data_IF_555696091619
#
_entry.id   IF_555696091619
#
_cell.length_a   1.000
_cell.length_b   1.000
_cell.length_c   1.000
_cell.angle_alpha   90.00
_cell.angle_beta   90.00
_cell.angle_gamma   90.00
#
_symmetry.space_group_name_H-M   'P 1'
#
loop_
_entity.id
_entity.type
_entity.pdbx_description
1 polymer ?
#
# COMPACT_ATOMS: atom_id res chain seq x y z
N UNK A 1 10.85 -28.16 -66.89
CA UNK A 1 10.48 -26.78 -66.37
C UNK A 1 10.54 -26.75 -64.99
N UNK A 2 11.28 -26.94 -64.33
CA UNK A 2 11.55 -26.75 -62.68
C UNK A 2 11.35 -25.15 -61.68
N UNK A 3 10.75 -25.24 -61.51
CA UNK A 3 10.17 -23.63 -60.63
C UNK A 3 10.95 -23.98 -59.37
N UNK A 4 12.03 -22.61 -59.40
CA UNK A 4 12.36 -22.29 -58.24
C UNK A 4 11.88 -21.43 -57.26
N UNK A 5 11.18 -21.74 -55.74
CA UNK A 5 10.46 -20.80 -54.98
C UNK A 5 11.40 -20.56 -54.21
N UNK A 6 11.64 -18.61 -54.26
CA UNK A 6 12.32 -17.95 -53.42
C UNK A 6 11.71 -17.65 -51.95
N UNK A 7 12.46 -18.59 -50.17
CA UNK A 7 12.11 -18.18 -49.55
C UNK A 7 12.57 -16.84 -49.15
N UNK A 8 12.02 -15.92 -48.77
CA UNK A 8 12.86 -14.70 -47.90
C UNK A 8 12.67 -14.73 -46.58
N UNK A 9 13.79 -14.70 -46.41
CA UNK A 9 13.46 -14.70 -43.94
C UNK A 9 13.85 -13.17 -43.66
N UNK A 10 13.14 -12.59 -43.00
CA UNK A 10 12.98 -11.29 -42.69
C UNK A 10 13.72 -11.69 -41.15
N UNK A 11 14.91 -10.79 -41.19
CA UNK A 11 15.60 -11.04 -40.11
C UNK A 11 14.53 -10.21 -38.59
N UNK A 12 14.12 -10.39 -37.76
CA UNK A 12 13.52 -9.44 -36.78
C UNK A 12 15.15 -9.03 -35.71
N UNK A 13 15.68 -8.00 -35.88
CA UNK A 13 16.15 -7.23 -35.16
C UNK A 13 16.12 -7.23 -33.31
N UNK A 14 16.45 -8.06 -32.71
CA UNK A 14 16.00 -7.66 -31.18
C UNK A 14 17.30 -6.89 -31.08
N UNK A 15 17.01 -5.31 -30.38
CA UNK A 15 17.47 -4.29 -30.28
C UNK A 15 17.98 -4.43 -28.65
N UNK A 16 18.71 -5.63 -28.03
CA UNK A 16 19.14 -5.42 -26.64
C UNK A 16 19.47 -4.70 -26.03
N UNK A 17 18.85 -3.54 -25.69
CA UNK A 17 19.46 -2.03 -25.03
C UNK A 17 20.08 -2.87 -23.62
N UNK A 18 21.66 -2.70 -23.96
CA UNK A 18 22.13 -2.74 -22.71
C UNK A 18 22.11 -1.86 -21.76
N UNK A 19 21.52 -1.81 -20.67
CA UNK A 19 21.22 -1.09 -19.69
C UNK A 19 22.50 -1.02 -18.87
N UNK A 20 23.67 0.51 -19.32
CA UNK A 20 24.52 0.16 -18.08
C UNK A 20 24.19 -0.25 -17.07
N UNK A 21 25.12 -1.10 -15.84
CA UNK A 21 24.80 -1.44 -14.69
C UNK A 21 25.42 -0.76 -14.44
N UNK A 22 25.31 0.71 -13.24
CA UNK A 22 26.34 1.46 -12.48
C UNK A 22 26.55 0.76 -10.93
N UNK A 23 27.72 1.04 -10.37
CA UNK A 23 27.31 1.00 -8.67
C UNK A 23 27.26 2.70 -8.06
N UNK A 24 25.74 2.66 -7.68
CA UNK A 24 25.40 3.86 -7.12
C UNK A 24 25.68 3.88 -5.50
N UNK A 25 26.69 4.92 -5.30
CA UNK A 25 26.98 5.20 -3.81
C UNK A 25 26.00 6.44 -2.78
N UNK A 26 25.56 5.77 -2.04
CA UNK A 26 24.54 6.82 -1.36
C UNK A 26 24.73 7.22 0.22
N UNK A 27 25.19 8.89 0.40
CA UNK A 27 24.98 8.81 1.29
C UNK A 27 23.94 8.82 2.33
N UNK A 28 24.09 8.40 3.49
CA UNK A 28 22.29 8.31 4.22
C UNK A 28 22.78 9.09 5.14
N UNK A 29 23.23 9.98 5.77
CA UNK A 29 24.03 10.61 6.42
C UNK A 29 24.56 10.05 7.81
N UNK A 30 24.54 10.90 8.62
CA UNK A 30 25.38 10.39 10.53
C UNK A 30 24.45 9.11 10.72
N UNK A 31 25.24 8.75 11.60
CA UNK A 31 24.46 7.22 12.10
C UNK A 31 23.69 7.31 13.20
N UNK A 32 23.52 8.49 13.94
CA UNK A 32 22.55 9.47 14.74
C UNK A 32 21.22 9.74 14.11
N UNK A 33 21.54 10.16 13.07
CA UNK A 33 20.15 10.45 12.21
C UNK A 33 19.42 9.11 11.45
N UNK A 34 20.64 8.19 10.51
CA UNK A 34 20.20 6.82 10.32
C UNK A 34 19.29 5.75 11.36
N UNK A 35 19.80 6.14 12.88
CA UNK A 35 19.42 5.25 13.89
C UNK A 35 17.67 5.90 13.54
N UNK A 36 17.52 7.17 13.86
CA UNK A 36 16.16 7.77 13.80
C UNK A 36 15.45 7.61 12.45
N UNK A 37 15.79 7.30 11.36
CA UNK A 37 14.87 7.50 10.35
C UNK A 37 14.84 6.06 10.18
N UNK A 38 15.78 5.15 10.51
CA UNK A 38 15.80 3.33 10.43
C UNK A 38 14.71 2.71 11.55
N UNK A 39 14.55 2.96 12.82
CA UNK A 39 13.95 3.52 14.05
C UNK A 39 14.78 2.00 14.53
N UNK A 40 15.94 2.43 14.49
CA UNK A 40 16.81 1.40 14.75
C UNK A 40 17.42 1.34 16.30
N UNK A 41 17.66 0.79 17.48
CA UNK A 41 16.78 -0.71 16.88
C UNK A 41 15.52 -0.76 17.26
N UNK A 42 15.14 -1.64 16.12
CA UNK A 42 13.33 -1.65 16.12
C UNK A 42 12.46 -2.98 16.18
N UNK A 43 13.47 -4.15 17.13
CA UNK A 43 13.02 -5.03 17.46
C UNK A 43 13.57 -5.75 19.01
N UNK A 44 14.08 -4.34 19.76
CA UNK A 44 15.08 -5.14 20.51
C UNK A 44 14.89 -4.49 22.18
N UNK A 45 14.85 -4.86 23.10
CA UNK A 45 14.65 -4.63 24.62
C UNK A 45 15.77 -4.84 25.36
N UNK A 46 15.93 -5.87 26.51
CA UNK A 46 17.34 -6.20 27.02
C UNK A 46 17.70 -7.28 26.23
N UNK A 47 16.58 -8.01 25.79
CA UNK A 47 17.42 -9.06 24.14
C UNK A 47 16.46 -8.64 23.47
N UNK A 48 17.30 -8.56 22.01
CA UNK A 48 16.92 -8.60 21.07
C UNK A 48 16.34 -10.23 19.70
N UNK A 49 15.11 -9.74 18.95
CA UNK A 49 14.22 -10.44 18.37
C UNK A 49 15.26 -10.93 17.32
N UNK A 50 16.05 -9.77 16.72
CA UNK A 50 17.08 -10.07 15.77
C UNK A 50 18.10 -9.37 15.84
N UNK A 51 19.18 -9.18 16.56
CA UNK A 51 20.34 -8.49 17.06
C UNK A 51 21.25 -8.58 15.97
N UNK A 52 20.36 -7.60 15.23
CA UNK A 52 21.22 -6.87 13.26
C UNK A 52 21.91 -5.53 14.15
N UNK A 53 22.65 -5.18 13.41
CA UNK A 53 23.41 -3.59 13.65
C UNK A 53 22.93 -2.91 12.62
N UNK A 54 23.13 -1.37 13.13
CA UNK A 54 22.86 -0.14 12.29
C UNK A 54 22.75 -0.40 10.42
N UNK A 55 23.78 -1.49 9.98
CA UNK A 55 24.08 -1.37 8.30
C UNK A 55 23.49 -2.26 7.75
N UNK A 56 23.14 -3.84 8.91
CA UNK A 56 21.93 -5.04 8.43
C UNK A 56 20.78 -4.23 8.67
N UNK A 57 20.30 -3.55 9.58
CA UNK A 57 19.24 -3.29 9.72
C UNK A 57 18.93 -2.11 8.31
N UNK A 58 19.38 -0.87 8.06
CA UNK A 58 19.27 -0.58 6.63
C UNK A 58 19.53 -1.42 5.60
N UNK A 59 20.51 -2.64 5.08
CA UNK A 59 20.76 -3.43 4.16
C UNK A 59 19.77 -3.77 4.03
N UNK A 60 18.99 -4.81 5.42
CA UNK A 60 17.54 -5.06 5.28
C UNK A 60 16.12 -4.50 4.21
N UNK A 61 16.20 -3.58 4.75
CA UNK A 61 14.97 -2.11 4.33
C UNK A 61 15.81 -2.17 2.72
N UNK A 62 16.64 -1.84 2.42
CA UNK A 62 17.20 -1.05 0.44
C UNK A 62 17.37 -2.47 -0.42
N UNK A 63 17.55 -3.81 0.86
CA UNK A 63 17.36 -5.52 0.06
C UNK A 63 16.14 -5.23 -0.36
N UNK A 64 14.81 -4.97 0.33
CA UNK A 64 13.49 -5.07 0.29
C UNK A 64 13.00 -4.21 -1.18
N UNK A 65 13.51 -2.79 -0.92
CA UNK A 65 13.44 -2.21 -2.38
C UNK A 65 13.40 -2.58 -3.52
N UNK A 66 15.14 -2.76 -3.26
CA UNK A 66 15.71 -3.77 -4.68
C UNK A 66 14.48 -4.84 -5.45
N UNK A 67 14.42 -5.42 -4.70
CA UNK A 67 13.17 -6.44 -4.51
C UNK A 67 11.87 -6.13 -5.49
N UNK A 68 11.01 -5.76 -4.56
CA UNK A 68 10.38 -5.10 -4.89
C UNK A 68 10.35 -3.58 -6.07
N UNK A 69 11.23 -2.94 -6.54
CA UNK A 69 11.39 -2.55 -8.02
C UNK A 69 11.93 -3.76 -8.71
N UNK A 70 12.09 -5.15 -8.38
CA UNK A 70 12.15 -6.21 -9.54
C UNK A 70 13.52 -6.31 -10.11
N UNK A 71 14.37 -5.95 -9.41
CA UNK A 71 15.93 -6.28 -9.57
C UNK A 71 16.41 -7.04 -8.91
N UNK A 72 16.01 -8.11 -9.14
CA UNK A 72 16.46 -9.63 -8.51
C UNK A 72 17.94 -9.95 -8.65
N UNK A 73 18.69 -9.14 -9.35
CA UNK A 73 20.53 -9.69 -9.09
C UNK A 73 21.02 -8.37 -8.86
N UNK A 74 20.37 -7.17 -8.17
CA UNK A 74 21.21 -5.72 -7.90
C UNK A 74 21.55 -6.57 -6.60
N UNK A 75 22.09 -5.71 -6.01
CA UNK A 75 22.87 -5.65 -4.16
C UNK A 75 23.08 -4.38 -3.70
N UNK A 76 22.62 -4.59 -2.59
CA UNK A 76 22.90 -3.26 -1.71
C UNK A 76 24.01 -3.46 -0.37
N UNK A 77 25.06 -2.63 -0.38
CA UNK A 77 26.06 -3.22 0.85
C UNK A 77 25.54 -1.79 1.78
N UNK A 78 26.04 -2.10 3.38
CA UNK A 78 25.95 -0.56 3.78
C UNK A 78 27.07 -0.67 5.02
N UNK A 79 27.37 0.39 4.93
CA UNK A 79 28.60 0.47 5.65
C UNK A 79 28.88 2.12 6.45
N UNK A 80 29.36 2.17 7.92
CA UNK A 80 29.80 3.27 8.78
C UNK A 80 30.86 3.38 8.45
N UNK A 81 31.46 4.95 7.55
CA UNK A 81 33.13 4.98 7.41
C UNK A 81 33.09 6.54 8.06
N UNK A 82 33.81 7.43 8.97
CA UNK A 82 34.10 8.38 9.39
C UNK A 82 32.93 8.63 10.20
N UNK A 83 32.03 8.01 10.89
CA UNK A 83 30.73 8.25 11.24
C UNK A 83 29.43 8.38 9.98
N UNK A 84 29.64 8.57 9.24
CA UNK A 84 28.88 8.53 7.93
C UNK A 84 28.52 7.03 7.94
N UNK A 85 27.15 7.08 7.66
CA UNK A 85 26.62 5.43 6.93
C UNK A 85 26.31 5.74 5.32
N UNK A 86 26.76 4.80 4.89
CA UNK A 86 26.90 4.80 3.25
C UNK A 86 25.85 3.70 2.62
N UNK A 87 25.53 3.79 1.39
CA UNK A 87 24.21 2.53 0.90
C UNK A 87 25.57 2.84 -0.82
N UNK A 88 25.93 1.01 -0.58
CA UNK A 88 26.50 0.60 -2.34
C UNK A 88 25.57 -0.31 -3.04
N UNK A 89 24.54 0.55 -4.00
CA UNK A 89 24.38 -0.34 -4.23
C UNK A 89 24.76 -0.84 -6.22
N UNK A 90 25.07 -1.99 -6.55
CA UNK A 90 25.39 -2.64 -7.60
C UNK A 90 23.84 -3.19 -8.67
N UNK A 91 24.39 -3.43 -9.98
CA UNK A 91 23.14 -4.08 -10.89
C UNK A 91 22.09 -3.15 -11.05
N UNK A 92 21.87 -1.58 -10.34
CA UNK A 92 21.06 -0.88 -10.54
C UNK A 92 21.02 0.52 -11.30
N UNK A 93 20.47 0.93 -12.14
CA UNK A 93 20.22 2.06 -13.12
C UNK A 93 21.09 3.25 -12.70
N UNK A 94 21.31 3.88 -12.96
CA UNK A 94 21.98 5.23 -12.82
C UNK A 94 21.00 6.09 -12.36
N UNK A 95 21.25 6.52 -10.63
CA UNK A 95 20.41 7.43 -10.31
C UNK A 95 18.86 6.69 -9.70
N UNK A 96 19.50 4.89 -9.18
CA UNK A 96 18.18 4.34 -8.38
C UNK A 96 18.22 5.07 -7.11
N UNK A 97 19.10 5.60 -6.42
CA UNK A 97 19.03 5.93 -5.22
C UNK A 97 18.66 7.27 -4.64
N UNK A 98 18.19 7.76 -6.03
CA UNK A 98 17.50 9.36 -5.65
C UNK A 98 15.82 9.46 -5.00
N UNK A 99 15.12 8.42 -5.55
CA UNK A 99 13.58 8.60 -4.53
C UNK A 99 14.28 8.17 -3.13
N UNK A 100 15.36 7.69 -2.62
CA UNK A 100 15.89 6.92 -1.32
C UNK A 100 15.63 8.35 -0.76
N UNK A 101 16.73 9.09 -1.77
CA UNK A 101 17.67 10.61 -1.34
C UNK A 101 16.64 11.37 -0.80
N UNK A 102 15.81 11.22 -1.91
CA UNK A 102 14.34 12.09 -1.52
C UNK A 102 13.73 12.06 -0.38
N UNK A 103 12.54 10.96 -0.32
CA UNK A 103 12.60 10.17 0.78
C UNK A 103 12.74 10.38 2.49
N UNK A 104 14.20 10.11 2.81
CA UNK A 104 15.01 10.62 3.67
C UNK A 104 15.21 11.62 4.07
N UNK A 105 15.31 12.98 3.21
CA UNK A 105 15.56 14.31 3.54
C UNK A 105 14.40 14.55 3.86
N UNK A 106 13.40 14.20 3.04
CA UNK A 106 11.49 15.10 3.75
C UNK A 106 11.24 14.15 5.49
N UNK A 107 11.95 12.74 5.04
CA UNK A 107 11.99 12.05 6.74
C UNK A 107 12.54 12.69 7.59
N UNK A 108 13.62 13.89 7.80
CA UNK A 108 13.61 14.35 8.45
C UNK A 108 12.26 15.42 9.44
N UNK A 109 11.73 15.30 8.98
CA UNK A 109 10.13 15.97 8.85
C UNK A 109 9.37 15.43 9.92
N UNK A 110 9.00 14.07 9.53
CA UNK A 110 8.55 13.08 10.42
C UNK A 110 9.47 12.43 12.12
N UNK A 111 10.43 13.12 11.67
CA UNK A 111 11.65 12.84 12.89
C UNK A 111 11.10 14.28 14.06
N UNK A 112 10.96 14.95 13.22
CA UNK A 112 10.77 16.57 14.15
C UNK A 112 9.60 16.84 14.87
N UNK A 113 8.36 16.03 13.51
CA UNK A 113 6.93 16.16 14.33
C UNK A 113 6.92 14.91 15.17
N UNK A 114 7.49 13.80 15.19
CA UNK A 114 7.58 12.73 16.13
C UNK A 114 8.04 13.34 17.79
N UNK A 115 9.05 14.16 17.51
CA UNK A 115 9.70 15.29 18.15
C UNK A 115 8.97 16.02 19.11
N UNK A 116 8.45 16.62 18.28
CA UNK A 116 7.75 17.36 19.10
C UNK A 116 6.05 16.69 19.77
N UNK A 117 5.68 15.75 18.94
CA UNK A 117 4.51 14.94 19.50
C UNK A 117 4.93 14.84 20.71
N UNK A 118 6.10 13.99 21.07
CA UNK A 118 6.84 13.59 22.35
C UNK A 118 6.60 14.62 23.22
N UNK A 119 7.70 15.75 22.96
CA UNK A 119 7.50 16.95 24.02
C UNK A 119 5.77 17.39 24.80
N UNK A 120 5.41 17.43 23.60
CA UNK A 120 3.82 17.47 24.42
C UNK A 120 3.50 16.73 24.91
N UNK A 121 3.91 15.36 25.77
CA UNK A 121 3.41 14.55 26.01
C UNK A 121 2.47 13.36 25.39
N UNK A 122 2.07 13.44 24.40
CA UNK A 122 1.10 12.86 23.17
C UNK A 122 1.62 11.55 22.48
N UNK A 123 3.11 11.82 22.79
CA UNK A 123 3.61 9.99 22.19
C UNK A 123 3.25 9.30 23.42
N UNK A 124 3.00 7.86 22.95
CA UNK A 124 2.80 6.57 23.58
C UNK A 124 4.19 6.18 23.84
N UNK A 125 4.34 5.59 24.76
CA UNK A 125 5.49 4.55 25.10
C UNK A 125 6.11 3.16 23.85
N UNK A 126 4.79 2.86 23.58
CA UNK A 126 4.84 1.63 22.72
C UNK A 126 5.08 2.46 21.15
N UNK A 127 4.92 3.27 21.15
CA UNK A 127 5.16 3.91 19.51
C UNK A 127 6.44 4.27 19.66
N UNK A 128 6.54 4.05 17.54
CA UNK A 128 7.96 4.17 17.17
C UNK A 128 7.73 4.97 15.88
N UNK A 129 8.25 5.76 15.72
CA UNK A 129 8.65 6.56 14.19
C UNK A 129 8.69 5.48 13.37
N UNK A 130 7.89 5.14 12.14
CA UNK A 130 7.94 4.07 10.96
C UNK A 130 7.74 4.82 9.59
N UNK A 131 9.08 4.96 8.84
CA UNK A 131 8.79 5.48 7.55
C UNK A 131 8.75 4.62 6.76
N UNK A 132 8.09 4.13 5.68
CA UNK A 132 7.67 3.38 4.34
C UNK A 132 9.08 3.16 3.49
N UNK A 133 9.62 2.41 4.65
CA UNK A 133 10.94 2.06 4.37
C UNK A 133 10.62 0.44 3.67
N UNK A 134 11.68 0.12 2.94
CA UNK A 134 11.88 -1.16 1.76
C UNK A 134 10.81 -1.00 0.84
N UNK A 135 9.65 0.22 0.32
CA UNK A 135 8.89 0.12 -0.33
C UNK A 135 9.47 0.28 -2.08
N UNK A 136 8.86 -0.08 -2.95
CA UNK A 136 9.14 0.45 -4.09
C UNK A 136 9.57 1.46 -4.70
N UNK A 137 10.73 1.96 -4.82
CA UNK A 137 11.56 3.34 -5.12
C UNK A 137 11.22 3.86 -6.14
N UNK A 138 11.41 3.06 -7.59
CA UNK A 138 11.57 3.46 -8.97
C UNK A 138 10.12 2.61 -9.45
N UNK A 139 10.30 1.52 -9.67
CA UNK A 139 8.80 0.98 -10.53
C UNK A 139 7.49 1.15 -9.57
N UNK A 140 7.22 1.68 -9.00
CA UNK A 140 5.80 2.24 -8.53
C UNK A 140 4.94 2.25 -9.54
N UNK A 141 3.54 1.66 -9.61
CA UNK A 141 2.05 1.73 -10.29
C UNK A 141 1.66 2.49 -9.96
N UNK A 142 0.97 2.58 -8.03
CA UNK A 142 0.30 3.00 -7.40
C UNK A 142 0.96 3.58 -6.44
N UNK A 143 -0.29 4.42 -5.53
CA UNK A 143 0.10 4.75 -4.01
C UNK A 143 -0.92 4.57 -3.04
N UNK A 144 -0.84 3.81 -1.88
CA UNK A 144 -1.63 3.60 -0.76
C UNK A 144 -1.55 4.67 0.45
N UNK A 145 -2.46 5.95 0.38
CA UNK A 145 -2.79 6.30 1.52
C UNK A 145 -3.41 5.57 3.01
N UNK A 146 -2.72 5.50 3.53
CA UNK A 146 -3.14 4.80 4.66
C UNK A 146 -2.90 5.42 6.15
N UNK A 147 -3.86 4.89 7.27
CA UNK A 147 -3.84 5.55 8.27
C UNK A 147 -2.32 5.68 9.69
N UNK A 148 -1.64 4.07 9.55
CA UNK A 148 -0.75 3.92 10.03
C UNK A 148 -0.61 2.65 9.66
N UNK A 149 0.78 2.30 9.94
CA UNK A 149 1.28 0.82 9.96
C UNK A 149 1.57 0.17 11.27
N UNK A 150 0.56 -0.79 11.62
CA UNK A 150 1.51 -1.83 12.51
C UNK A 150 2.50 -2.01 13.25
N UNK A 151 2.58 -1.72 14.32
CA UNK A 151 3.72 -2.18 15.11
C UNK A 151 4.70 -3.66 14.76
N UNK A 152 4.08 -4.57 14.89
CA UNK A 152 4.11 -5.72 14.51
C UNK A 152 5.16 -5.98 13.14
N UNK A 153 4.61 -4.88 12.10
CA UNK A 153 4.87 -4.71 10.78
C UNK A 153 6.70 -4.57 10.57
N UNK A 154 6.69 -3.31 12.01
CA UNK A 154 8.48 -3.01 12.17
C UNK A 154 8.83 -4.01 13.21
N UNK A 155 8.37 -4.32 14.46
CA UNK A 155 9.04 -5.14 15.77
C UNK A 155 9.19 -6.54 15.04
N UNK A 156 8.27 -7.26 14.81
CA UNK A 156 8.02 -8.66 14.22
C UNK A 156 8.98 -8.76 12.90
N UNK A 157 8.12 -8.25 11.62
CA UNK A 157 9.00 -8.87 10.51
C UNK A 157 9.86 -7.93 9.77
N UNK A 158 9.85 -6.65 10.50
CA UNK A 158 11.04 -5.65 9.57
C UNK A 158 10.52 -5.36 8.29
N UNK A 159 9.40 -5.48 8.16
CA UNK A 159 8.54 -5.08 6.57
C UNK A 159 7.05 -4.68 7.04
N UNK A 160 7.43 -3.58 5.88
CA UNK A 160 6.26 -2.34 5.79
C UNK A 160 4.69 -3.41 5.57
N UNK A 161 5.14 -4.15 4.51
CA UNK A 161 4.31 -4.96 3.62
C UNK A 161 3.53 -6.04 4.51
N UNK A 162 4.21 -6.50 5.59
CA UNK A 162 3.94 -7.51 5.91
C UNK A 162 3.05 -7.38 6.73
N UNK A 163 1.21 -7.44 6.55
CA UNK A 163 0.28 -7.31 7.63
C UNK A 163 -0.90 -7.63 7.18
N UNK A 164 -1.92 -8.19 8.27
CA UNK A 164 -3.21 -8.71 7.88
C UNK A 164 -3.79 -7.37 6.26
N UNK A 165 -3.63 -6.42 7.08
CA UNK A 165 -3.91 -5.35 5.79
C UNK A 165 -3.31 -5.35 4.66
N UNK A 166 -2.55 -5.23 4.43
CA UNK A 166 -1.58 -5.65 3.29
C UNK A 166 -1.89 -6.60 2.63
N UNK A 167 -1.49 -7.92 3.12
CA UNK A 167 -1.59 -8.95 2.74
C UNK A 167 -2.94 -9.66 1.88
N UNK A 168 -4.16 -9.05 2.59
CA UNK A 168 -5.18 -8.70 2.15
C UNK A 168 -5.45 -8.70 0.47
N UNK A 169 -4.88 -7.00 0.69
CA UNK A 169 -4.99 -6.21 -0.20
C UNK A 169 -4.09 -6.66 -1.41
N UNK A 170 -2.70 -6.77 -1.15
CA UNK A 170 -2.15 -8.09 -2.64
C UNK A 170 -2.86 -9.39 -2.64
N UNK A 171 -3.58 -10.15 -2.01
CA UNK A 171 -4.50 -10.61 -2.91
C UNK A 171 -6.32 -10.47 -3.72
N UNK A 172 -6.47 -9.16 -3.01
CA UNK A 172 -7.31 -8.51 -4.06
C UNK A 172 -7.04 -7.99 -5.72
N UNK A 173 -5.74 -7.76 -5.26
CA UNK A 173 -4.90 -7.13 -6.75
C UNK A 173 -4.72 -8.23 -7.80
N UNK A 174 -4.30 -9.48 -6.87
CA UNK A 174 -4.39 -10.34 -7.38
C UNK A 174 -5.53 -11.10 -8.56
N UNK A 175 -6.25 -10.58 -7.43
CA UNK A 175 -7.55 -11.56 -8.47
C UNK A 175 -8.08 -10.24 -9.00
N UNK A 176 -7.35 -9.22 -9.33
CA UNK A 176 -7.54 -8.33 -10.74
C UNK A 176 -7.09 -8.64 -11.53
N UNK A 177 -5.25 -9.51 -11.42
CA UNK A 177 -4.69 -9.90 -12.72
C UNK A 177 -3.53 -9.42 -12.59
N UNK A 178 -3.19 -8.90 -11.17
CA UNK A 178 -1.22 -8.57 -10.60
C UNK A 178 -0.96 -9.81 -10.32
N UNK A 179 0.27 -10.41 -11.02
CA UNK A 179 1.51 -11.10 -10.33
C UNK A 179 1.29 -11.08 -8.89
N UNK A 180 1.50 -12.33 -8.03
CA UNK A 180 1.56 -12.08 -6.38
C UNK A 180 2.72 -11.34 -6.29
N UNK A 181 4.15 -11.58 -6.91
CA UNK A 181 5.57 -11.09 -7.11
C UNK A 181 5.46 -9.71 -7.49
N UNK A 182 4.67 -9.19 -8.23
CA UNK A 182 4.14 -7.63 -8.68
C UNK A 182 3.29 -7.08 -7.88
N UNK A 183 2.44 -7.33 -7.05
CA UNK A 183 1.75 -6.65 -6.06
C UNK A 183 2.46 -5.39 -5.15
N UNK A 184 3.85 -5.48 -4.77
CA UNK A 184 3.89 -4.60 -4.36
C UNK A 184 4.56 -3.70 -4.68
N UNK A 185 4.56 -4.01 -6.14
CA UNK A 185 4.93 -2.21 -6.91
C UNK A 185 3.42 -1.07 -6.92
N UNK A 186 2.69 -1.85 -6.50
CA UNK A 186 1.37 -1.53 -6.39
C UNK A 186 0.54 -0.65 -4.77
N UNK A 187 2.14 -1.07 -3.61
CA UNK A 187 1.71 -0.86 -2.20
C UNK A 187 2.21 0.27 -1.94
N UNK A 188 3.18 1.07 -2.49
CA UNK A 188 3.64 2.19 -2.10
C UNK A 188 3.08 2.73 -0.89
N UNK A 189 3.18 3.02 0.11
CA UNK A 189 2.18 3.30 1.64
C UNK A 189 3.08 4.70 1.74
N UNK A 190 2.09 5.25 2.02
CA UNK A 190 2.10 6.94 2.77
C UNK A 190 1.05 6.67 4.07
N UNK A 191 1.66 6.76 5.18
CA UNK A 191 1.05 6.91 5.86
C UNK A 191 0.58 8.40 6.76
N UNK A 192 -0.71 8.51 7.25
CA UNK A 192 -0.95 9.69 7.43
C UNK A 192 -0.55 10.12 9.31
N UNK A 193 -0.43 8.89 9.73
CA UNK A 193 0.69 8.68 10.85
C UNK A 193 1.60 8.23 10.73
N UNK A 194 2.99 8.70 10.25
CA UNK A 194 4.26 7.82 10.42
C UNK A 194 4.86 7.27 11.45
N UNK A 195 3.98 6.28 12.49
CA UNK A 195 3.93 5.78 13.50
C UNK A 195 3.54 3.92 13.64
N UNK A 196 4.75 3.35 13.76
CA UNK A 196 4.26 2.31 14.18
C UNK A 196 3.68 2.15 15.32
N UNK A 197 2.19 1.55 15.71
CA UNK A 197 1.72 1.72 16.96
C UNK A 197 0.51 0.01 16.78
N UNK A 198 -0.29 -0.64 18.21
CA UNK A 198 -0.89 -1.24 18.02
C UNK A 198 -2.30 -1.08 16.94
N UNK A 199 -2.31 -2.17 16.48
CA UNK A 199 -3.64 -1.72 15.91
C UNK A 199 -4.76 -2.16 16.20
N UNK A 200 -4.99 -1.69 17.14
CA UNK A 200 -6.44 -1.05 18.06
C UNK A 200 -6.00 0.36 18.46
N UNK A 201 -4.92 1.28 17.78
CA UNK A 201 -4.39 2.51 18.46
C UNK A 201 -5.15 3.38 17.72
N UNK A 202 -5.80 2.92 16.32
CA UNK A 202 -6.49 4.37 15.41
C UNK A 202 -7.16 5.33 16.12
N UNK A 203 -8.18 4.91 17.19
CA UNK A 203 -8.52 5.93 17.99
C UNK A 203 -7.70 7.41 18.35
N UNK A 204 -6.92 6.76 19.19
CA UNK A 204 -5.63 7.22 20.15
C UNK A 204 -4.83 8.18 19.42
N UNK A 205 -4.90 7.75 17.84
CA UNK A 205 -4.17 8.88 17.11
C UNK A 205 -4.95 9.84 16.28
N UNK A 206 -6.02 9.85 16.59
CA UNK A 206 -6.97 11.43 16.29
C UNK A 206 -6.07 12.23 16.89
N UNK A 207 -5.69 13.63 16.22
CA UNK A 207 -5.68 14.82 16.85
C UNK A 207 -3.77 14.59 16.80
N UNK A 208 -3.18 13.68 16.54
CA UNK A 208 -1.84 13.59 15.78
C UNK A 208 -1.34 14.01 15.21
N UNK A 209 -2.29 13.75 13.69
CA UNK A 209 -2.04 14.04 12.41
C UNK A 209 -1.36 15.55 11.99
N UNK A 210 -1.43 16.48 12.31
CA UNK A 210 -1.25 17.62 12.98
C UNK A 210 0.20 18.21 12.81
N UNK A 211 1.04 16.90 13.37
CA UNK A 211 2.15 17.08 13.84
C UNK A 211 3.41 17.14 12.56
N UNK A 212 2.42 16.07 11.35
CA UNK A 212 3.14 15.51 10.24
C UNK A 212 3.08 16.11 8.92
N UNK A 213 1.91 17.09 9.41
CA UNK A 213 1.60 18.13 8.08
C UNK A 213 2.27 18.41 7.09
N UNK A 214 4.16 18.86 6.99
CA UNK A 214 4.54 18.72 6.25
C UNK A 214 5.34 17.91 5.78
N UNK A 215 5.65 16.49 6.44
CA UNK A 215 6.13 15.27 5.66
C UNK A 215 5.00 14.52 4.95
N UNK A 216 3.46 14.60 5.42
CA UNK A 216 2.71 14.17 4.75
C UNK A 216 2.61 15.02 3.18
N UNK A 217 2.37 16.04 3.13
CA UNK A 217 2.17 16.84 2.05
C UNK A 217 3.59 16.66 0.98
N UNK A 218 4.75 16.92 1.62
CA UNK A 218 5.97 16.87 1.10
C UNK A 218 6.28 15.16 0.31
N UNK A 219 6.00 14.09 1.46
CA UNK A 219 6.08 12.48 0.92
C UNK A 219 4.51 12.52 -0.10
N UNK A 220 3.78 12.79 0.09
CA UNK A 220 2.70 12.58 -0.93
C UNK A 220 2.90 13.19 -2.14
N UNK A 221 3.71 14.38 -2.56
CA UNK A 221 4.24 15.04 -3.68
C UNK A 221 5.48 14.14 -4.42
N UNK A 222 6.22 13.67 -3.21
CA UNK A 222 7.78 12.99 -4.07
C UNK A 222 7.09 11.36 -4.58
N UNK A 223 6.22 11.09 -3.58
CA UNK A 223 6.02 9.95 -3.82
C UNK A 223 5.01 9.45 -5.36
N UNK A 224 4.25 10.49 -5.30
CA UNK A 224 3.15 10.46 -6.50
C UNK A 224 3.39 11.25 -7.46
N UNK A 225 4.26 11.82 -7.81
CA UNK A 225 4.38 12.77 -9.16
C UNK A 225 6.15 12.00 -9.19
N UNK A 226 5.59 10.74 -10.32
CA UNK A 226 6.54 9.96 -11.33
C UNK A 226 6.79 10.69 -12.42
N UNK A 227 8.23 10.23 -12.96
CA UNK A 227 8.62 11.39 -13.97
C UNK A 227 7.87 10.89 -15.16
N UNK A 228 7.14 10.06 -15.70
CA UNK A 228 6.78 9.25 -16.79
C UNK A 228 4.80 9.60 -16.47
N UNK A 229 4.68 10.32 -15.68
CA UNK A 229 3.34 11.17 -15.06
C UNK A 229 2.82 10.79 -13.33
N UNK A 230 1.81 11.81 -13.29
CA UNK A 230 1.19 11.32 -11.77
C UNK A 230 0.70 9.63 -11.46
N UNK A 231 1.07 9.01 -10.46
CA UNK A 231 0.55 8.06 -10.06
C UNK A 231 -0.92 7.92 -9.57
N UNK A 232 -1.32 6.88 -9.98
CA UNK A 232 -3.29 6.87 -9.15
C UNK A 232 -3.18 6.65 -7.83
N UNK A 233 -3.46 6.90 -6.57
CA UNK A 233 -4.04 7.13 -5.19
C UNK A 233 -4.53 6.02 -4.51
N UNK A 234 -4.86 5.20 -3.69
CA UNK A 234 -6.27 5.18 -3.08
C UNK A 234 -5.78 5.17 -1.51
N UNK A 235 -7.33 5.37 -1.33
CA UNK A 235 -7.09 6.35 0.28
C UNK A 235 -8.23 5.63 1.33
N UNK A 236 -7.54 5.29 2.34
CA UNK A 236 -8.16 4.01 2.89
C UNK A 236 -8.60 4.44 3.86
N UNK A 237 -9.89 4.38 4.29
CA UNK A 237 -10.76 4.14 5.81
C UNK A 237 -11.29 5.75 5.85
N UNK A 238 -11.50 6.04 6.56
CA UNK A 238 -12.68 7.31 7.52
C UNK A 238 -11.43 8.40 7.72
N UNK A 239 -10.40 7.85 8.54
CA UNK A 239 -9.34 9.37 8.71
C UNK A 239 -8.77 9.89 7.53
N UNK A 240 -8.17 9.13 6.98
CA UNK A 240 -7.46 9.21 5.25
C UNK A 240 -8.37 10.23 4.46
N UNK A 241 -9.44 9.39 4.56
CA UNK A 241 -10.18 10.70 3.58
C UNK A 241 -11.03 11.68 4.21
N UNK A 242 -10.49 12.08 5.32
CA UNK A 242 -10.76 13.08 6.44
C UNK A 242 -9.37 14.12 5.67
N UNK A 243 -8.61 13.62 6.05
CA UNK A 243 -7.08 14.23 5.52
C UNK A 243 -7.25 14.41 4.44
N UNK A 244 -7.53 13.78 3.31
CA UNK A 244 -7.71 14.44 1.78
C UNK A 244 -8.92 15.63 2.19
N UNK A 245 -9.90 15.76 2.83
CA UNK A 245 -10.43 16.75 2.30
C UNK A 245 -9.96 18.06 3.57
N UNK A 246 -8.85 17.71 4.44
CA UNK A 246 -8.39 18.94 5.40
C UNK A 246 -7.29 19.56 4.60
N UNK A 247 -6.74 18.77 3.46
CA UNK A 247 -5.31 19.09 3.04
C UNK A 247 -5.36 20.00 1.47
N UNK A 248 -6.70 19.01 0.96
CA UNK A 248 -7.03 19.42 -0.03
C UNK A 248 -7.98 19.75 -0.83
N UNK A 249 -9.17 19.92 0.23
CA UNK A 249 -10.42 20.66 0.09
C UNK A 249 -10.91 19.35 -0.91
N UNK A 250 -11.09 18.29 -1.23
CA UNK A 250 -11.83 17.15 -1.43
C UNK A 250 -12.30 15.88 -0.53
N UNK A 251 -14.25 16.30 -1.05
CA UNK A 251 -14.55 15.15 -0.21
C UNK A 251 -14.87 13.62 -0.83
N UNK A 252 -14.29 13.04 0.13
CA UNK A 252 -14.30 11.46 -0.61
C UNK A 252 -15.12 10.11 0.30
N UNK A 253 -15.67 9.79 -0.90
CA UNK A 253 -16.65 8.57 -0.01
C UNK A 253 -15.93 6.95 -0.52
N UNK A 254 -16.13 5.79 0.10
CA UNK A 254 -15.96 4.56 -0.24
C UNK A 254 -16.80 4.43 -1.31
N UNK A 255 -15.66 4.35 -2.99
CA UNK A 255 -15.49 4.28 -4.30
C UNK A 255 -16.39 5.90 -5.28
N UNK A 256 -15.53 6.63 -4.39
CA UNK A 256 -15.72 7.92 -4.81
C UNK A 256 -14.63 8.04 -5.41
N UNK A 257 -14.20 9.39 -6.15
CA UNK A 257 -13.45 9.29 -7.30
C UNK A 257 -13.03 10.83 -7.21
N UNK A 258 -12.18 11.54 -6.84
CA UNK A 258 -11.50 12.55 -6.93
C UNK A 258 -10.07 12.92 -7.63
N UNK A 259 -9.58 14.33 -7.68
CA UNK A 259 -8.15 14.59 -7.90
C UNK A 259 -7.72 15.48 -7.11
N UNK A 260 -6.31 15.43 -6.71
CA UNK A 260 -5.59 16.50 -5.69
C UNK A 260 -4.32 16.63 -6.79
N UNK A 261 -4.01 17.86 -6.02
CA UNK A 261 -2.86 18.72 -7.00
C UNK A 261 -1.45 19.01 -5.52
N UNK A 262 -0.63 17.60 -5.48
CA UNK A 262 0.34 17.46 -4.87
C UNK A 262 1.56 18.99 -5.02
N UNK A 263 1.16 19.55 -5.98
CA UNK A 263 1.95 20.46 -7.00
C UNK A 263 1.48 21.09 -8.14
N UNK A 264 1.71 21.98 -7.92
CA UNK A 264 1.34 23.26 -9.31
C UNK A 264 0.90 22.88 -10.29
N UNK A 265 0.30 22.87 -11.17
CA UNK A 265 0.02 22.09 -13.12
C UNK A 265 0.39 20.57 -12.67
N UNK A 266 0.43 19.89 -11.16
CA UNK A 266 -0.13 18.13 -11.71
C UNK A 266 -1.61 17.49 -10.72
N UNK A 267 -1.79 16.68 -11.14
CA UNK A 267 -3.01 16.48 -10.88
C UNK A 267 -3.04 14.47 -10.50
N UNK A 268 -3.48 14.66 -9.33
CA UNK A 268 -3.28 12.85 -9.18
C UNK A 268 -4.61 12.45 -8.75
N UNK A 269 -4.87 11.29 -9.40
CA UNK A 269 -6.05 10.73 -9.54
C UNK A 269 -7.07 10.23 -8.10
N UNK A 270 -7.71 10.07 -7.25
CA UNK A 270 -7.46 9.60 -5.58
C UNK A 270 -8.92 8.70 -6.16
N UNK A 271 -8.87 7.38 -5.19
CA UNK A 271 -10.02 6.73 -5.28
C UNK A 271 -10.30 6.35 -3.57
N UNK A 272 -11.35 7.05 -3.43
CA UNK A 272 -11.53 6.21 -2.00
C UNK A 272 -11.90 5.03 -1.97
N UNK A 273 -11.63 4.18 -0.33
CA UNK A 273 -11.77 2.98 -0.51
C UNK A 273 -11.96 2.67 1.30
N UNK A 274 -12.87 1.50 1.65
CA UNK A 274 -12.74 0.83 2.71
C UNK A 274 -11.17 0.83 3.32
N UNK A 275 -11.06 0.83 4.66
CA UNK A 275 -9.75 0.55 5.05
C UNK A 275 -9.62 -0.92 5.01
N UNK A 276 -8.74 -1.63 4.26
CA UNK A 276 -8.79 -3.14 3.83
C UNK A 276 -8.90 -4.05 4.89
N UNK A 277 -8.80 -3.75 6.85
CA UNK A 277 -9.63 -4.27 7.66
C UNK A 277 -10.46 -4.15 8.13
N UNK A 278 -11.36 -3.65 7.45
CA UNK A 278 -12.79 -3.08 8.03
C UNK A 278 -13.33 -4.46 7.31
N UNK A 279 -13.42 -4.92 6.21
CA UNK A 279 -13.94 -6.43 6.12
C UNK A 279 -14.49 -6.84 7.43
N UNK A 280 -13.39 -7.38 8.10
CA UNK A 280 -13.98 -8.27 9.72
C UNK A 280 -14.66 -7.44 10.89
N UNK A 281 -14.42 -6.43 10.54
CA UNK A 281 -15.39 -5.57 11.77
C UNK A 281 -16.96 -5.92 10.69
N UNK A 282 -17.36 -5.65 9.35
CA UNK A 282 -18.13 -5.70 8.99
C UNK A 282 -18.83 -6.83 8.47
N UNK A 283 -17.91 -7.77 8.65
CA UNK A 283 -18.38 -9.35 8.97
C UNK A 283 -18.43 -10.31 10.24
N UNK A 284 -18.22 -9.07 11.01
CA UNK A 284 -18.28 -10.10 12.30
C UNK A 284 -19.76 -9.86 13.02
N UNK A 285 -20.41 -11.36 12.94
CA UNK A 285 -22.04 -11.28 13.28
C UNK A 285 -22.03 -10.43 15.26
N UNK A 286 -21.01 -9.97 15.36
CA UNK A 286 -21.35 -9.46 17.30
C UNK A 286 -21.21 -7.78 16.95
N UNK A 287 -21.28 -7.65 15.85
CA UNK A 287 -21.60 -6.09 15.20
C UNK A 287 -23.18 -6.00 14.47
N UNK A 288 -23.77 -7.02 14.60
CA UNK A 288 -25.19 -7.36 14.29
C UNK A 288 -26.11 -8.48 15.55
N UNK A 289 -25.79 -7.66 16.23
CA UNK A 289 -26.70 -8.50 17.78
C UNK A 289 -26.51 -10.37 17.29
N UNK A 290 -25.51 -10.64 17.49
CA UNK A 290 -25.26 -12.22 16.66
C UNK A 290 -25.73 -12.93 15.36
N UNK A 291 -26.35 -12.22 14.34
CA UNK A 291 -26.99 -12.04 13.32
C UNK A 291 -26.15 -12.59 12.12
N UNK A 292 -25.53 -13.76 12.12
CA UNK A 292 -24.45 -13.99 10.84
C UNK A 292 -25.04 -13.40 9.49
N UNK A 293 -26.27 -13.90 9.12
CA UNK A 293 -26.94 -13.15 7.70
C UNK A 293 -26.79 -11.58 7.46
N UNK A 294 -26.73 -11.25 8.39
CA UNK A 294 -26.91 -9.71 8.32
C UNK A 294 -25.58 -9.34 8.09
N UNK A 295 -24.41 -9.83 8.91
CA UNK A 295 -22.97 -9.56 9.04
C UNK A 295 -22.15 -10.19 7.87
N UNK A 296 -22.68 -11.48 7.15
CA UNK A 296 -22.54 -11.59 5.62
C UNK A 296 -22.92 -10.65 4.74
N UNK A 297 -24.21 -10.48 4.68
CA UNK A 297 -24.66 -9.01 4.01
C UNK A 297 -23.54 -8.37 3.57
N UNK A 298 -23.61 -7.67 5.02
CA UNK A 298 -22.31 -6.53 5.03
C UNK A 298 -21.23 -6.94 4.36
N UNK A 299 -20.55 -8.10 4.78
CA UNK A 299 -19.07 -8.63 4.47
C UNK A 299 -19.05 -8.35 2.60
N UNK A 300 -20.48 -9.25 2.10
CA UNK A 300 -20.15 -9.78 1.28
C UNK A 300 -20.04 -8.19 0.39
N UNK A 301 -20.69 -6.78 0.39
CA UNK A 301 -21.13 -5.60 -0.15
C UNK A 301 -19.56 -4.75 -0.17
N UNK A 302 -18.71 -5.27 1.20
CA UNK A 302 -17.32 -4.35 1.14
C UNK A 302 -16.52 -5.25 0.57
N UNK A 303 -17.04 -6.39 0.40
CA UNK A 303 -15.80 -7.44 -0.39
C UNK A 303 -15.79 -6.66 -2.17
N UNK A 304 -17.59 -6.63 -2.22
CA UNK A 304 -17.47 -5.98 -3.50
C UNK A 304 -16.79 -4.97 -4.12
N UNK A 305 -16.92 -3.99 -2.64
CA UNK A 305 -16.48 -2.43 -2.80
C UNK A 305 -14.53 -2.39 -3.05
N UNK A 306 -13.94 -3.24 -2.37
CA UNK A 306 -12.72 -3.41 -2.10
C UNK A 306 -12.43 -3.96 -3.28
N UNK A 307 -13.05 -5.12 -3.91
CA UNK A 307 -12.49 -5.71 -5.34
C UNK A 307 -12.64 -4.54 -6.38
N UNK A 308 -13.50 -4.02 -6.40
CA UNK A 308 -13.72 -2.28 -7.22
C UNK A 308 -12.70 -1.75 -7.51
N UNK A 309 -11.91 -1.45 -6.03
CA UNK A 309 -11.32 -0.72 -6.12
C UNK A 309 -9.76 -1.20 -6.16
N UNK A 310 -9.11 -2.10 -5.44
CA UNK A 310 -8.54 -3.17 -6.23
C UNK A 310 -8.02 -3.11 -7.72
N UNK A 311 -9.42 -3.86 -8.50
CA UNK A 311 -9.28 -3.31 -9.79
C UNK A 311 -9.19 -1.72 -10.15
N UNK A 312 -9.45 -1.05 -9.57
CA UNK A 312 -9.15 0.25 -9.95
C UNK A 312 -7.54 0.50 -10.24
N UNK A 313 -7.29 0.31 -8.79
CA UNK A 313 -5.86 0.55 -8.38
C UNK A 313 -4.99 -0.19 -10.02
N UNK A 314 -5.21 -1.54 -9.87
CA UNK A 314 -4.55 -2.38 -10.78
C UNK A 314 -4.64 -1.98 -12.31
N UNK A 315 -5.71 -1.59 -12.47
CA UNK A 315 -5.94 -0.94 -14.22
C UNK A 315 -5.48 0.33 -14.45
N UNK A 316 -5.31 1.23 -13.64
CA UNK A 316 -4.84 2.51 -13.67
C UNK A 316 -3.21 2.54 -13.04
N UNK A 317 -2.78 1.71 -12.91
CA UNK A 317 -1.59 1.34 -12.01
C UNK A 317 -0.79 0.47 -13.60
N UNK A 318 -1.21 -0.37 -14.14
CA UNK A 318 -1.00 -0.77 -15.32
C UNK A 318 -1.05 0.12 -16.68
N UNK A 319 -2.08 1.19 -16.54
CA UNK A 319 -2.52 1.93 -17.84
C UNK A 319 -2.76 3.55 -16.97
N UNK A 320 -1.50 4.40 -16.84
CA UNK A 320 -1.65 5.17 -16.41
C UNK A 320 -2.76 6.41 -16.90
N UNK A 321 -2.97 6.30 -18.49
CA UNK A 321 -3.44 7.08 -19.23
C UNK A 321 -4.97 6.82 -18.93
N UNK A 322 -5.05 5.78 -18.19
CA UNK A 322 -6.86 5.29 -18.59
C UNK A 322 -7.40 6.99 -17.75
N UNK A 323 -9.13 6.70 -18.15
CA UNK A 323 -9.89 7.61 -18.04
C UNK A 323 -10.63 6.99 -16.50
N UNK A 324 -9.95 7.74 -15.42
CA UNK A 324 -10.00 7.18 -13.97
C UNK A 324 -11.69 6.66 -13.86
N UNK A 325 -12.54 7.42 -14.26
CA UNK A 325 -14.33 7.55 -14.12
C UNK A 325 -14.64 6.06 -14.87
N UNK A 326 -14.51 5.76 -16.22
CA UNK A 326 -14.70 4.72 -16.79
C UNK A 326 -14.44 3.48 -17.02
N UNK A 327 -12.69 3.57 -16.30
CA UNK A 327 -12.20 2.26 -15.55
C UNK A 327 -12.74 2.35 -14.12
N UNK A 328 -13.41 2.72 -13.09
CA UNK A 328 -14.04 2.08 -11.88
C UNK A 328 -15.21 2.02 -12.47
N UNK A 329 -16.12 2.80 -13.22
CA UNK A 329 -17.28 2.30 -13.65
C UNK A 329 -17.24 0.84 -14.16
N UNK A 330 -16.56 0.27 -15.22
CA UNK A 330 -15.84 -0.89 -15.14
C UNK A 330 -16.14 -1.89 -14.31
N UNK A 331 -14.93 -1.01 -13.23
CA UNK A 331 -14.43 -2.57 -12.40
C UNK A 331 -16.09 -3.10 -11.37
N UNK A 332 -16.04 -1.79 -11.00
CA UNK A 332 -17.86 -1.87 -10.29
C UNK A 332 -18.68 -2.56 -10.87
N UNK A 333 -18.81 -2.72 -12.35
CA UNK A 333 -19.84 -3.71 -13.05
C UNK A 333 -19.29 -5.02 -12.79
N UNK A 334 -18.02 -5.47 -13.37
CA UNK A 334 -17.10 -6.53 -12.92
C UNK A 334 -17.51 -7.10 -11.96
N UNK A 335 -17.16 -6.28 -10.47
CA UNK A 335 -17.48 -7.24 -9.42
C UNK A 335 -18.45 -7.39 -8.62
N UNK A 336 -19.54 -6.07 -8.81
CA UNK A 336 -20.52 -6.26 -8.43
C UNK A 336 -21.74 -6.74 -9.17
N UNK A 337 -21.61 -6.81 -10.23
CA UNK A 337 -22.54 -6.97 -11.09
C UNK A 337 -22.35 -8.35 -12.09
N UNK A 338 -21.15 -8.83 -12.82
CA UNK A 338 -20.88 -9.81 -13.75
C UNK A 338 -20.33 -10.70 -12.97
N UNK A 339 -19.80 -10.34 -12.11
CA UNK A 339 -18.64 -11.54 -10.93
C UNK A 339 -18.89 -11.78 -9.58
N UNK A 340 -20.54 -11.17 -9.74
CA UNK A 340 -21.17 -11.45 -8.28
C UNK A 340 -20.86 -12.75 -7.15
N UNK A 341 -20.68 -13.78 -8.31
CA UNK A 341 -20.44 -15.07 -7.62
C UNK A 341 -19.42 -15.48 -6.95
N UNK A 342 -18.25 -14.93 -7.94
CA UNK A 342 -16.54 -14.66 -7.69
C UNK A 342 -16.23 -13.87 -6.71
N UNK A 343 -17.20 -12.81 -6.02
CA UNK A 343 -17.44 -11.99 -5.25
C UNK A 343 -17.55 -12.33 -3.82
N UNK A 344 -18.54 -13.49 -3.93
CA UNK A 344 -19.29 -14.27 -2.77
C UNK A 344 -18.10 -15.28 -2.71
N UNK A 345 -17.63 -16.21 -3.67
CA UNK A 345 -16.48 -17.06 -3.32
C UNK A 345 -15.50 -16.69 -2.53
N UNK A 346 -15.03 -15.49 -3.06
CA UNK A 346 -13.69 -14.76 -2.34
C UNK A 346 -13.61 -14.14 -0.88
N UNK A 347 -15.22 -13.96 -0.84
CA UNK A 347 -15.47 -13.33 0.57
C UNK A 347 -15.37 -14.66 1.35
N UNK A 348 -16.65 -15.90 1.31
CA UNK A 348 -16.31 -17.15 1.96
C UNK A 348 -14.72 -17.63 2.18
N UNK A 349 -14.14 -17.71 1.54
CA UNK A 349 -12.77 -18.34 1.22
C UNK A 349 -12.15 -17.21 2.32
N UNK A 350 -11.79 -16.68 2.34
CA UNK A 350 -11.28 -15.40 2.82
C UNK A 350 -11.52 -15.17 4.06
N UNK A 351 -12.84 -14.86 4.68
CA UNK A 351 -13.34 -13.87 5.66
C UNK A 351 -13.68 -15.10 6.31
N UNK A 352 -14.58 -16.09 6.15
CA UNK A 352 -15.32 -17.47 6.57
C UNK A 352 -14.31 -18.87 6.75
N UNK A 353 -13.19 -18.53 6.00
CA UNK A 353 -12.28 -19.78 6.00
C UNK A 353 -13.13 -20.91 5.54
N UNK A 354 -13.77 -21.02 4.62
CA UNK A 354 -14.62 -22.33 3.68
C UNK A 354 -13.77 -22.78 2.42
N UNK A 355 -13.51 -23.50 2.77
CA UNK A 355 -13.58 -24.51 1.29
C UNK A 355 -13.87 -24.08 0.10
N UNK A 356 -13.24 -24.31 -1.21
CA UNK A 356 -13.66 -23.72 -2.66
C UNK A 356 -14.94 -23.89 -2.86
N UNK A 357 -15.05 -25.19 -2.90
CA UNK A 357 -16.03 -26.00 -2.23
C UNK A 357 -17.63 -25.78 -2.01
N UNK A 358 -17.30 -25.55 -0.70
CA UNK A 358 -17.87 -25.21 0.54
C UNK A 358 -18.46 -23.48 0.05
N UNK A 359 -17.67 -22.58 0.33
CA UNK A 359 -17.67 -21.25 -0.79
C UNK A 359 -18.76 -21.14 -1.78
N UNK A 360 -18.34 -21.71 -2.65
CA UNK A 360 -19.39 -21.95 -3.91
C UNK A 360 -21.14 -22.69 -3.81
N UNK A 361 -21.40 -23.52 -2.64
CA UNK A 361 -22.24 -24.20 -2.53
C UNK A 361 -23.26 -23.00 -1.96
N UNK A 362 -22.32 -22.16 -0.88
CA UNK A 362 -22.76 -21.11 -0.26
C UNK A 362 -23.56 -20.05 -1.05
N UNK A 363 -22.73 -19.70 -1.98
CA UNK A 363 -23.30 -18.98 -2.90
C UNK A 363 -24.16 -19.22 -3.67
N UNK A 364 -24.43 -20.65 -4.20
CA UNK A 364 -25.73 -21.07 -4.94
C UNK A 364 -26.92 -20.69 -4.14
N UNK A 365 -26.69 -20.77 -2.89
CA UNK A 365 -28.16 -21.40 -1.67
C UNK A 365 -29.21 -20.45 -1.57
N UNK A 366 -30.56 -20.04 -1.91
CA UNK A 366 -31.51 -19.84 -1.26
C UNK A 366 -31.25 -18.07 -1.17
N UNK A 367 -30.37 -18.10 0.38
CA UNK A 367 -30.54 -16.98 1.22
C UNK A 367 -29.38 -16.39 0.53
N UNK A 368 -28.53 -16.49 0.02
CA UNK A 368 -27.28 -15.54 -0.55
C UNK A 368 -27.13 -15.05 -2.18
N UNK A 369 -28.25 -15.51 -2.32
CA UNK A 369 -28.88 -14.97 -4.41
C UNK A 369 -29.33 -13.79 -4.12
N UNK A 370 -30.65 -13.40 -2.89
CA UNK A 370 -30.81 -12.44 -3.53
C UNK A 370 -29.60 -11.05 -2.32
N UNK A 371 -28.68 -11.23 -2.01
CA UNK A 371 -28.07 -10.68 -1.53
C UNK A 371 -26.59 -10.23 -2.30
N UNK A 372 -26.86 -10.61 -3.17
CA UNK A 372 -25.74 -10.53 -4.64
C UNK A 372 -26.03 -9.98 -5.60
N UNK A 373 -27.30 -9.63 -5.71
CA UNK A 373 -28.10 -8.85 -6.29
C UNK A 373 -28.49 -7.33 -5.57
N UNK A 374 -27.80 -7.21 -4.60
CA UNK A 374 -28.00 -6.00 -3.82
C UNK A 374 -26.54 -5.57 -3.71
N UNK A 375 -25.60 -6.16 -3.92
CA UNK A 375 -24.42 -5.55 -3.33
C UNK A 375 -23.87 -3.84 -3.68
N UNK A 376 -24.50 -3.33 -4.53
CA UNK A 376 -24.71 -1.81 -5.04
C UNK A 376 -25.09 -1.40 -3.80
N UNK A 377 -25.85 -1.82 -3.29
CA UNK A 377 -27.14 -1.16 -2.04
C UNK A 377 -26.54 -0.49 -0.47
N UNK A 378 -26.87 0.26 0.53
CA UNK A 378 -26.13 0.34 1.19
C UNK A 378 -25.83 -0.53 2.46
N UNK A 379 -24.87 -0.51 3.27
CA UNK A 379 -24.13 -1.47 4.23
C UNK A 379 -25.50 -1.35 5.05
N UNK A 380 -26.07 -3.03 5.67
CA UNK A 380 -27.04 -2.69 6.99
C UNK A 380 -26.39 -1.93 7.76
N UNK A 381 -27.15 -1.40 8.91
CA UNK A 381 -26.96 -0.62 9.66
C UNK A 381 -26.35 -1.84 11.18
N UNK A 382 -25.24 -1.54 11.73
CA UNK A 382 -24.37 -2.12 12.97
C UNK A 382 -24.90 -1.44 14.05
N UNK A 383 -25.22 -2.40 14.32
CA UNK A 383 -25.48 -2.37 16.25
C UNK A 383 -24.55 -1.82 17.02
N UNK A 384 -22.76 -2.11 16.99
CA UNK A 384 -21.75 -1.18 16.95
C UNK A 384 -21.43 -0.93 16.41
N UNK A 385 -20.60 0.32 16.13
CA UNK A 385 -19.81 1.44 15.38
C UNK A 385 -18.73 0.25 15.48
N UNK A 386 -17.62 0.69 14.32
CA UNK A 386 -17.00 -0.05 14.15
C UNK A 386 -15.54 1.06 14.36
N UNK A 387 -14.45 0.81 14.63
CA UNK A 387 -13.01 0.91 15.35
C UNK A 387 -12.88 2.26 13.82
N UNK A 388 -12.27 3.42 14.30
CA UNK A 388 -11.62 4.34 13.28
C UNK A 388 -10.36 3.83 12.68
N UNK A 389 -10.71 3.46 11.25
CA UNK A 389 -9.83 3.26 10.56
C UNK A 389 -9.97 3.49 9.05
#
# INVERSE_FOLDING_TARGET
MFKLTRLSFTFVALAVSTVVQADVELDLGTAQRVTQLFAYPNNCSVICFRPLTLEQTVEHYLTQSLQRDGYSRARVSVKTEQGQVRARFTGVPDGYGQPLTALLNTADLAYEGASRLNRDGKWQFSWYLFLPLGMALENRKSIELMHFPPDYSLTHYQDYLESATTDRWATLLSANGIPATQTPEYQTIIDIAPIAAPSTAGKDLEGVYSYFSEYQTRVVRELSLHPTGPLPMVAFGAPVRSWIQQHYGQTLGVLGLTQISPAEGSKVAVLGANHPSYIWYAANPDSYDGDEQKADEAGLKVMGQDLSAACWQAGMGQKPASDPNVLLKGCMNTWQVTRKEQTCELFYTSVRELSAEQAKEKCTSASIKPQLKRLKSPLPEASVAAPAL
#
